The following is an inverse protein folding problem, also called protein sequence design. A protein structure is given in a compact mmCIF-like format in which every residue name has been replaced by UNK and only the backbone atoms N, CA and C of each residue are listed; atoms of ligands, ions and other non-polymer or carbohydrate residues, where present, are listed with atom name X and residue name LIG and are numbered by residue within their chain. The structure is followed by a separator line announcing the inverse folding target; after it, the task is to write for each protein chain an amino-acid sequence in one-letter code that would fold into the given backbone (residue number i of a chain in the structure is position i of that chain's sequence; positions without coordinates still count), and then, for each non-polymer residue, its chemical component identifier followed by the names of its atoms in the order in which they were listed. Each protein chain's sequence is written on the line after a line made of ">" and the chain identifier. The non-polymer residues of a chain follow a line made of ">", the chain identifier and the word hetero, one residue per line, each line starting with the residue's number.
data_IF_923202932545
#
_entry.id   IF_923202932545
#
_cell.length_a   1.000
_cell.length_b   1.000
_cell.length_c   1.000
_cell.angle_alpha   90.00
_cell.angle_beta   90.00
_cell.angle_gamma   90.00
#
_symmetry.space_group_name_H-M   'P 1'
#
loop_
_entity.id
_entity.type
_entity.pdbx_description
1 polymer ?
#
# COMPACT_ATOMS: atom_id res chain seq x y z
N UNK A 1 15.96 5.19 -20.54
CA UNK A 1 15.24 3.20 -20.39
C UNK A 1 13.95 3.26 -19.80
N UNK A 2 13.03 4.25 -20.30
CA UNK A 2 11.65 4.20 -19.60
C UNK A 2 11.05 2.87 -19.76
N UNK A 3 10.95 2.08 -18.40
CA UNK A 3 10.08 0.49 -18.32
C UNK A 3 8.83 0.95 -18.88
N UNK A 4 8.39 0.25 -20.02
CA UNK A 4 6.91 0.36 -20.20
C UNK A 4 5.91 0.19 -19.43
N UNK A 5 4.84 0.93 -18.41
CA UNK A 5 4.29 0.79 -17.84
C UNK A 5 3.15 -0.36 -18.24
N UNK A 6 3.02 -1.68 -17.30
CA UNK A 6 2.05 -2.38 -18.01
C UNK A 6 0.75 -2.33 -17.27
N UNK A 7 -0.02 -1.68 -18.37
CA UNK A 7 -1.62 -0.91 -17.95
C UNK A 7 -2.82 -1.98 -18.75
N UNK A 8 -3.29 -2.85 -17.83
CA UNK A 8 -4.00 -3.89 -18.74
C UNK A 8 -5.17 -3.37 -19.41
N UNK A 9 -5.41 -3.60 -19.87
CA UNK A 9 -6.53 -2.90 -21.22
C UNK A 9 -6.01 -2.21 -22.08
N UNK A 10 -4.43 -1.84 -22.18
CA UNK A 10 -3.93 -0.62 -23.44
C UNK A 10 -4.26 -1.77 -24.35
N UNK A 11 -5.05 -1.11 -25.40
CA UNK A 11 -4.78 -1.49 -26.42
C UNK A 11 -2.95 -1.47 -27.58
N UNK A 12 -2.48 -2.10 -27.27
CA UNK A 12 -0.98 -2.67 -28.28
C UNK A 12 -1.43 -3.42 -29.37
N UNK A 13 -1.19 -2.82 -30.45
CA UNK A 13 -1.46 -3.53 -31.81
C UNK A 13 -0.45 -4.60 -31.94
N UNK A 14 0.75 -4.94 -31.74
CA UNK A 14 1.96 -5.06 -32.11
C UNK A 14 2.06 -6.51 -31.57
N UNK A 15 1.19 -6.51 -30.20
CA UNK A 15 0.93 -7.75 -29.11
C UNK A 15 -0.07 -8.55 -29.38
N UNK A 16 -0.72 -7.90 -30.20
CA UNK A 16 -2.36 -8.67 -31.07
C UNK A 16 -1.72 -9.85 -32.40
N UNK A 17 -1.04 -9.18 -33.21
CA UNK A 17 -0.77 -10.07 -34.16
C UNK A 17 0.42 -10.81 -34.37
N UNK A 18 1.37 -10.44 -33.76
CA UNK A 18 3.13 -10.48 -33.63
C UNK A 18 3.27 -11.33 -31.98
N UNK A 19 2.68 -12.35 -31.66
CA UNK A 19 2.65 -12.98 -30.85
C UNK A 19 4.04 -14.75 -30.70
N UNK A 20 4.85 -14.47 -29.76
CA UNK A 20 5.78 -15.97 -30.64
C UNK A 20 5.25 -16.89 -30.12
N UNK A 21 5.73 -18.07 -30.59
CA UNK A 21 4.93 -19.10 -30.61
C UNK A 21 5.30 -19.68 -28.41
N UNK A 22 6.34 -19.56 -28.05
CA UNK A 22 6.41 -19.71 -26.57
C UNK A 22 6.05 -18.76 -26.15
N UNK A 23 5.32 -17.25 -26.30
CA UNK A 23 4.23 -16.47 -25.72
C UNK A 23 2.99 -16.80 -25.85
N UNK A 24 2.71 -17.36 -26.73
CA UNK A 24 1.05 -18.06 -27.03
C UNK A 24 0.90 -19.16 -25.96
N UNK A 25 2.01 -20.26 -25.73
CA UNK A 25 2.10 -21.20 -24.77
C UNK A 25 1.90 -20.65 -23.61
N UNK A 26 2.10 -19.34 -23.23
CA UNK A 26 2.14 -19.09 -21.64
C UNK A 26 0.20 -18.37 -21.66
N UNK A 27 0.27 -17.87 -22.98
CA UNK A 27 -1.13 -17.18 -22.69
C UNK A 27 -1.90 -18.29 -22.56
N UNK A 28 -1.92 -19.60 -23.32
CA UNK A 28 -2.85 -20.38 -23.36
C UNK A 28 -2.31 -21.43 -21.72
N UNK A 29 -1.55 -21.64 -21.00
CA UNK A 29 -1.52 -22.06 -20.02
C UNK A 29 -2.05 -21.46 -18.67
N UNK A 30 -2.05 -20.01 -18.87
CA UNK A 30 -2.76 -19.17 -17.87
C UNK A 30 -4.00 -18.87 -18.19
N UNK A 31 -4.46 -19.18 -19.30
CA UNK A 31 -6.43 -19.25 -19.51
C UNK A 31 -6.83 -20.65 -18.81
N UNK A 32 -5.69 -21.69 -19.21
CA UNK A 32 -6.44 -23.13 -18.34
C UNK A 32 -6.31 -23.15 -17.00
N UNK A 33 -5.20 -22.26 -16.04
CA UNK A 33 -5.04 -22.49 -15.33
C UNK A 33 -6.59 -21.17 -14.71
N UNK A 34 -6.83 -20.19 -15.32
CA UNK A 34 -7.81 -19.37 -14.94
C UNK A 34 -9.44 -20.37 -14.91
N UNK A 35 -9.41 -21.03 -16.29
CA UNK A 35 -10.72 -22.00 -16.43
C UNK A 35 -10.51 -23.20 -15.29
N UNK A 36 -9.77 -23.58 -14.81
CA UNK A 36 -9.70 -24.47 -13.83
C UNK A 36 -9.87 -23.94 -12.52
N UNK A 37 -9.55 -22.90 -11.91
CA UNK A 37 -10.37 -22.29 -11.15
C UNK A 37 -11.33 -22.03 -11.43
N UNK A 38 -11.64 -21.37 -11.81
CA UNK A 38 -13.35 -20.86 -12.20
C UNK A 38 -14.31 -21.96 -12.14
N UNK A 39 -13.72 -23.17 -12.71
CA UNK A 39 -14.21 -24.31 -12.74
C UNK A 39 -15.05 -24.54 -11.40
N UNK A 40 -13.92 -24.75 -10.58
CA UNK A 40 -13.69 -25.41 -9.18
C UNK A 40 -14.53 -24.10 -8.34
N UNK A 41 -14.30 -22.79 -8.48
CA UNK A 41 -15.37 -21.97 -7.98
C UNK A 41 -16.59 -22.24 -8.51
N UNK A 42 -17.31 -22.21 -9.60
CA UNK A 42 -18.90 -22.56 -9.99
C UNK A 42 -19.31 -23.78 -9.16
N UNK A 43 -18.65 -24.96 -9.34
CA UNK A 43 -18.67 -25.88 -8.57
C UNK A 43 -19.44 -25.73 -6.92
N UNK A 44 -18.29 -24.87 -6.32
CA UNK A 44 -18.51 -24.87 -5.25
C UNK A 44 -20.02 -23.82 -4.55
N UNK A 45 -20.07 -22.55 -5.75
CA UNK A 45 -20.67 -21.89 -5.60
C UNK A 45 -22.56 -22.43 -5.90
N UNK A 46 -22.60 -23.25 -6.89
CA UNK A 46 -23.78 -23.84 -7.38
C UNK A 46 -24.30 -24.74 -6.55
N UNK A 47 -23.09 -25.42 -5.63
CA UNK A 47 -23.73 -26.81 -4.91
C UNK A 47 -25.10 -26.20 -3.99
N UNK A 48 -26.20 -26.44 -4.10
CA UNK A 48 -27.13 -26.36 -3.38
C UNK A 48 -27.10 -27.26 -1.65
N UNK A 49 -26.07 -28.39 -1.38
CA UNK A 49 -25.85 -28.69 -0.47
C UNK A 49 -24.86 -28.72 0.00
N UNK A 50 -24.09 -27.46 -0.01
CA UNK A 50 -23.28 -26.86 0.85
C UNK A 50 -23.92 -26.78 2.51
N UNK A 51 -23.33 -27.55 3.36
CA UNK A 51 -24.01 -27.57 4.54
C UNK A 51 -23.10 -26.36 5.73
N UNK A 52 -22.56 -24.88 5.32
CA UNK A 52 -21.86 -24.04 5.81
C UNK A 52 -22.54 -22.78 5.78
N UNK A 53 -21.83 -21.90 5.99
CA UNK A 53 -22.03 -20.27 6.10
C UNK A 53 -22.28 -20.01 4.38
N UNK A 54 -22.75 -19.04 3.93
CA UNK A 54 -22.78 -19.21 2.36
C UNK A 54 -21.49 -18.59 1.83
N UNK A 55 -20.47 -18.76 2.61
CA UNK A 55 -19.10 -18.32 1.83
C UNK A 55 -18.44 -19.11 1.48
N UNK A 56 -17.96 -19.02 0.22
CA UNK A 56 -16.70 -20.33 -0.48
C UNK A 56 -15.16 -19.66 0.33
N UNK A 57 -14.81 -20.91 0.64
CA UNK A 57 -13.27 -20.67 1.13
C UNK A 57 -12.59 -20.39 -0.10
N UNK A 58 -11.67 -19.76 -0.14
CA UNK A 58 -10.54 -19.48 -0.97
C UNK A 58 -9.15 -19.49 -0.71
N UNK A 59 -8.21 -20.33 -0.61
CA UNK A 59 -7.04 -20.52 -0.10
C UNK A 59 -6.03 -19.61 -0.76
N UNK A 60 -5.88 -19.02 -1.82
CA UNK A 60 -5.47 -18.16 -2.25
C UNK A 60 -5.73 -16.95 -1.61
N UNK A 61 -7.01 -16.35 -1.20
CA UNK A 61 -6.95 -15.25 0.04
C UNK A 61 -6.31 -15.43 1.05
N UNK A 62 -6.64 -16.56 1.80
CA UNK A 62 -5.98 -16.93 3.09
C UNK A 62 -4.30 -16.90 3.23
N UNK A 63 -3.95 -17.51 1.73
CA UNK A 63 -2.58 -16.75 1.88
C UNK A 63 -1.86 -16.03 1.85
N UNK A 64 -2.44 -15.08 1.10
CA UNK A 64 -2.34 -13.49 1.04
C UNK A 64 -2.53 -13.02 2.17
N UNK A 65 -3.48 -13.01 3.16
CA UNK A 65 -3.55 -12.61 4.00
C UNK A 65 -2.90 -13.01 5.38
N UNK A 66 -2.21 -14.20 5.50
CA UNK A 66 -1.41 -15.02 5.99
C UNK A 66 -0.07 -14.14 5.85
N UNK A 67 0.37 -14.10 4.32
CA UNK A 67 1.58 -13.38 4.55
C UNK A 67 1.35 -11.96 4.82
N UNK A 68 0.96 -11.35 4.66
CA UNK A 68 0.56 -9.94 5.41
C UNK A 68 0.62 -9.88 6.58
N UNK A 69 0.15 -10.58 7.52
CA UNK A 69 0.17 -11.07 8.64
C UNK A 69 1.54 -11.26 9.58
N UNK A 70 2.68 -12.08 8.39
CA UNK A 70 3.67 -12.68 8.80
C UNK A 70 4.79 -11.94 8.24
N UNK A 71 4.79 -10.50 8.12
CA UNK A 71 5.54 -9.76 7.71
C UNK A 71 7.22 -9.42 8.98
N UNK A 72 6.96 -10.28 9.94
CA UNK A 72 7.90 -9.73 10.98
C UNK A 72 9.00 -10.75 11.01
N UNK A 73 8.50 -11.94 10.30
CA UNK A 73 9.35 -13.34 10.25
C UNK A 73 10.10 -13.36 9.28
N UNK A 74 9.71 -12.67 7.93
CA UNK A 74 10.77 -12.57 6.52
C UNK A 74 11.36 -11.34 6.63
N UNK A 75 11.29 -10.02 8.13
CA UNK A 75 11.98 -8.56 7.84
C UNK A 75 13.34 -9.17 7.82
N UNK A 76 14.26 -8.25 7.03
CA UNK A 76 15.21 -8.43 6.76
C UNK A 76 15.89 -7.08 7.21
N UNK A 77 17.21 -7.46 7.81
CA UNK A 77 17.69 -5.71 8.61
C UNK A 77 18.65 -5.07 7.63
N UNK A 78 18.22 -4.53 6.35
CA UNK A 78 18.87 -3.80 5.64
C UNK A 78 18.97 -2.68 5.50
N UNK A 79 20.46 -1.70 5.27
CA UNK A 79 20.46 -0.25 5.36
C UNK A 79 19.33 0.53 4.56
N UNK A 80 18.55 0.00 3.53
CA UNK A 80 17.57 0.38 2.77
C UNK A 80 16.18 0.49 4.12
N UNK A 81 15.94 -0.41 4.45
CA UNK A 81 15.16 -0.83 5.44
C UNK A 81 14.70 0.55 6.13
N UNK A 82 15.96 0.77 7.16
CA UNK A 82 16.52 1.32 8.23
C UNK A 82 16.48 2.89 7.44
N UNK A 83 16.67 3.04 6.19
CA UNK A 83 16.67 4.82 5.95
C UNK A 83 15.23 4.93 5.92
N UNK A 84 14.61 3.77 5.53
CA UNK A 84 13.15 4.25 5.13
C UNK A 84 12.75 4.56 6.31
N UNK A 85 12.81 4.07 7.53
CA UNK A 85 12.25 3.58 8.60
C UNK A 85 12.74 5.20 9.69
N UNK A 86 13.89 5.69 9.08
CA UNK A 86 14.22 6.92 9.36
C UNK A 86 13.27 7.73 9.12
N UNK A 87 13.27 8.07 7.85
CA UNK A 87 12.64 9.07 6.67
C UNK A 87 11.09 9.06 6.91
N UNK A 88 10.21 7.75 7.37
CA UNK A 88 9.60 7.67 7.53
C UNK A 88 8.63 7.82 8.99
N UNK A 89 9.53 8.15 10.06
CA UNK A 89 9.14 8.01 11.64
C UNK A 89 9.67 8.68 12.24
N UNK A 90 10.77 8.76 12.13
CA UNK A 90 11.84 9.30 12.90
C UNK A 90 12.02 11.08 12.31
N UNK A 91 11.94 11.21 11.04
CA UNK A 91 11.96 12.55 10.80
C UNK A 91 10.63 13.19 10.85
N UNK A 92 9.78 12.69 10.89
CA UNK A 92 8.15 13.44 10.79
C UNK A 92 8.19 14.19 12.27
N UNK A 93 8.57 13.15 13.01
CA UNK A 93 8.81 13.60 14.64
C UNK A 93 9.62 14.53 14.76
N UNK A 94 10.90 14.66 14.36
CA UNK A 94 11.68 15.81 14.45
C UNK A 94 11.68 17.17 13.81
N UNK A 95 10.66 16.76 12.91
CA UNK A 95 10.13 18.32 12.13
C UNK A 95 9.15 18.85 12.85
N UNK A 96 7.98 17.92 13.68
CA UNK A 96 7.48 18.66 14.17
C UNK A 96 7.56 18.94 15.66
N UNK A 97 8.24 18.79 15.99
CA UNK A 97 9.01 19.01 17.41
C UNK A 97 10.01 20.40 17.43
N UNK A 98 10.33 20.22 16.30
CA UNK A 98 11.53 21.59 16.06
C UNK A 98 10.74 22.55 15.55
N UNK A 99 9.61 22.45 14.66
CA UNK A 99 9.08 23.26 14.32
C UNK A 99 7.75 24.19 15.07
N UNK A 100 7.34 23.29 15.97
CA UNK A 100 7.16 23.51 17.41
C UNK A 100 7.43 24.27 18.37
N UNK A 101 8.52 24.23 18.61
CA UNK A 101 9.69 24.81 19.31
C UNK A 101 10.01 26.06 18.53
N UNK A 102 10.25 26.45 17.43
CA UNK A 102 10.68 27.71 16.60
C UNK A 102 9.28 28.36 16.81
N UNK A 103 8.14 27.98 16.45
CA UNK A 103 7.18 28.75 16.68
C UNK A 103 6.88 29.52 18.05
N UNK A 104 7.04 28.54 18.83
CA UNK A 104 6.49 28.97 20.39
C UNK A 104 7.92 29.88 21.11
N UNK A 105 9.51 29.71 20.44
CA UNK A 105 10.13 30.78 20.56
C UNK A 105 10.24 32.06 19.78
N UNK A 106 9.18 32.19 18.88
CA UNK A 106 9.29 33.34 18.19
C UNK A 106 8.09 34.17 18.31
N UNK A 107 6.99 33.22 18.98
CA UNK A 107 5.81 34.00 19.54
C UNK A 107 6.18 34.77 20.79
N UNK A 108 6.81 33.87 21.56
CA UNK A 108 7.27 34.26 23.08
C UNK A 108 8.07 35.62 22.58
N UNK A 109 9.36 35.48 21.84
CA UNK A 109 10.01 36.67 21.38
C UNK A 109 8.98 37.87 21.21
N UNK A 110 8.01 37.57 20.38
CA UNK A 110 7.22 38.76 19.90
C UNK A 110 6.08 39.12 20.57
N UNK A 111 5.61 38.85 22.18
CA UNK A 111 5.27 39.01 23.48
C UNK A 111 6.04 40.03 24.27
N UNK A 112 7.81 39.36 24.16
CA UNK A 112 8.44 40.12 25.07
C UNK A 112 8.96 41.49 24.54
N UNK A 113 8.61 41.51 23.18
CA UNK A 113 8.69 42.96 22.12
C UNK A 113 7.78 43.91 22.13
N UNK A 114 6.48 43.34 22.90
CA UNK A 114 5.14 43.76 22.70
C UNK A 114 4.87 44.18 21.27
N UNK A 115 5.08 43.22 20.55
CA UNK A 115 4.92 43.28 19.31
C UNK A 115 2.84 42.75 18.93
N UNK A 116 3.13 42.06 20.09
CA UNK A 116 1.30 40.84 20.02
C UNK A 116 0.87 41.54 21.21
N UNK A 117 -0.13 42.82 20.94
CA UNK A 117 -1.12 43.02 22.53
C UNK A 117 -1.41 41.95 23.40
N UNK A 118 -1.52 42.43 24.37
CA UNK A 118 -2.13 41.41 25.79
C UNK A 118 -3.59 40.54 24.82
N UNK A 119 -4.15 41.23 24.45
CA UNK A 119 -5.58 41.06 24.01
C UNK A 119 -5.71 39.92 22.99
N UNK A 120 -4.64 39.66 21.91
CA UNK A 120 -4.81 39.16 20.98
C UNK A 120 -3.83 37.32 21.38
N UNK A 121 -3.23 37.39 22.60
CA UNK A 121 -2.77 36.25 22.88
C UNK A 121 -3.82 35.38 22.77
N UNK A 122 -3.39 33.89 22.03
CA UNK A 122 -4.62 32.62 21.93
C UNK A 122 -4.32 31.68 22.93
N UNK A 123 -3.40 32.39 24.34
CA UNK A 123 -3.15 31.36 25.47
C UNK A 123 -3.14 32.59 26.88
N UNK A 124 -3.92 33.00 27.00
CA UNK A 124 -3.69 34.49 27.51
C UNK A 124 -4.16 33.91 29.61
N UNK A 125 -5.06 32.91 29.86
CA UNK A 125 -5.58 32.63 31.12
C UNK A 125 -5.49 30.66 31.48
N UNK A 126 -4.14 29.86 30.38
CA UNK A 126 -3.76 28.80 31.15
C UNK A 126 -2.46 28.86 31.85
#
# INVERSE_FOLDING_TARGET
>A
MAGEMNVPGSWDPKKLYNISPEEKALIESRAATRAALKAEFQMKVTNPHQSGPGFVFDPALQRYLSMRSRHYSHFKKTPKNFGLFIGCVIAPIIALTFGTQWDRDRFDRKCRQGEVAYADRDWKFI
#
